data_IF_065112147139
#
_entry.id   IF_065112147139
#
_cell.length_a   1.000
_cell.length_b   1.000
_cell.length_c   1.000
_cell.angle_alpha   90.00
_cell.angle_beta   90.00
_cell.angle_gamma   90.00
#
_symmetry.space_group_name_H-M   'P 1'
#
loop_
_entity.id
_entity.type
_entity.pdbx_description
1 polymer ?
#
# COMPACT_ATOMS: atom_id res chain seq x y z
N UNK A 1 -19.64 -0.84 20.46
CA UNK A 1 -18.73 -1.62 19.53
C UNK A 1 -17.90 -0.39 17.93
N UNK A 2 -17.21 -0.85 17.33
CA UNK A 2 -16.41 0.41 16.56
C UNK A 2 -17.76 0.01 15.11
N UNK A 3 -18.00 1.36 14.41
CA UNK A 3 -18.46 1.61 13.28
C UNK A 3 -17.17 1.20 12.00
N UNK A 4 -16.00 1.12 12.08
CA UNK A 4 -15.01 0.73 10.96
C UNK A 4 -14.95 -1.15 10.90
N UNK A 5 -14.56 -1.13 10.05
CA UNK A 5 -14.42 -2.61 9.72
C UNK A 5 -13.10 -2.79 10.23
N UNK A 6 -11.92 -2.02 9.18
CA UNK A 6 -10.77 -2.48 9.68
C UNK A 6 -10.21 -1.89 11.50
N UNK A 7 -11.13 -1.18 11.70
CA UNK A 7 -10.60 -1.17 13.67
C UNK A 7 -11.37 -1.98 14.39
N UNK A 8 -12.57 -2.83 13.64
CA UNK A 8 -12.94 -3.74 14.19
C UNK A 8 -12.47 -4.88 14.37
N UNK A 9 -11.90 -5.31 13.10
CA UNK A 9 -10.84 -6.24 12.78
C UNK A 9 -9.59 -6.43 13.37
N UNK A 10 -8.62 -4.95 13.70
CA UNK A 10 -7.59 -4.80 14.35
C UNK A 10 -8.23 -4.77 16.05
N UNK A 11 -8.96 -4.83 16.61
CA UNK A 11 -9.40 -4.75 17.74
C UNK A 11 -9.79 -6.10 18.26
N UNK A 12 -10.43 -7.02 17.32
CA UNK A 12 -10.73 -8.29 17.61
C UNK A 12 -9.20 -9.21 17.27
N UNK A 13 -8.23 -8.80 16.50
CA UNK A 13 -7.12 -9.37 16.76
C UNK A 13 -5.95 -8.75 17.48
N UNK A 14 -6.22 -8.08 18.35
CA UNK A 14 -5.49 -7.11 19.16
C UNK A 14 -5.42 -8.33 20.30
N UNK A 15 -5.99 -8.93 21.20
CA UNK A 15 -5.83 -10.12 22.27
C UNK A 15 -5.13 -11.20 21.29
N UNK A 16 -4.37 -11.23 20.50
CA UNK A 16 -3.79 -12.78 19.90
C UNK A 16 -2.57 -12.49 19.55
N UNK A 17 -1.68 -13.11 19.57
CA UNK A 17 -0.30 -13.22 19.21
C UNK A 17 -0.40 -12.97 17.60
N UNK A 18 -0.69 -12.08 17.12
CA UNK A 18 -0.42 -12.10 15.25
C UNK A 18 1.02 -11.38 15.24
N UNK A 19 1.36 -10.99 14.35
CA UNK A 19 2.73 -10.57 13.61
C UNK A 19 1.70 -9.61 12.57
N UNK A 20 2.00 -8.50 12.82
CA UNK A 20 1.47 -6.83 12.10
C UNK A 20 2.58 -6.55 11.58
N UNK A 21 2.82 -6.85 10.17
CA UNK A 21 3.95 -6.31 9.30
C UNK A 21 3.25 -5.07 8.07
N UNK A 22 3.72 -4.04 8.27
CA UNK A 22 3.63 -2.45 7.24
C UNK A 22 4.61 -3.51 5.91
N UNK A 23 3.99 -3.59 4.65
CA UNK A 23 4.28 -3.38 3.40
C UNK A 23 4.00 -2.47 2.49
N UNK A 24 5.01 -1.48 1.77
CA UNK A 24 4.92 -0.72 1.13
C UNK A 24 4.17 -0.81 -0.22
N UNK A 25 3.77 -2.14 -0.46
CA UNK A 25 3.41 -2.64 -1.99
C UNK A 25 1.75 -2.64 -2.04
N UNK A 26 1.40 -1.99 -0.64
CA UNK A 26 0.18 -2.03 -0.32
C UNK A 26 -0.32 -0.39 -0.48
N UNK A 27 -0.61 -0.07 -1.66
CA UNK A 27 -0.97 1.49 -1.93
C UNK A 27 -2.58 1.92 -1.20
N UNK A 28 -2.63 1.51 -0.59
CA UNK A 28 -3.94 1.82 0.27
C UNK A 28 -4.50 3.31 0.93
N UNK A 29 -3.48 3.87 0.90
CA UNK A 29 -3.07 5.43 1.25
C UNK A 29 -4.39 6.49 0.92
N UNK A 30 -4.70 7.57 1.56
CA UNK A 30 -6.08 8.27 1.13
C UNK A 30 -5.66 8.94 -0.54
N UNK A 31 -4.33 9.00 -0.77
CA UNK A 31 -4.03 9.06 -2.06
C UNK A 31 -2.98 8.47 -2.80
N UNK A 32 -3.24 8.15 -4.18
CA UNK A 32 -2.22 6.78 -4.95
C UNK A 32 -0.94 7.68 -5.00
N UNK A 33 0.28 6.98 -4.44
CA UNK A 33 1.49 7.35 -4.92
C UNK A 33 1.96 6.68 -6.04
N UNK A 34 1.31 6.38 -7.33
CA UNK A 34 1.54 6.34 -8.80
C UNK A 34 1.59 5.05 -9.40
N UNK A 35 1.85 4.47 -10.15
CA UNK A 35 2.29 3.15 -10.40
C UNK A 35 3.32 2.57 -10.51
N UNK A 36 3.55 1.40 -9.70
CA UNK A 36 4.98 0.31 -9.73
C UNK A 36 4.34 -0.88 -9.96
N UNK A 37 4.98 -1.48 -10.93
CA UNK A 37 4.90 -2.67 -10.69
C UNK A 37 5.55 -3.69 -9.62
N UNK A 38 5.93 -2.86 -8.83
CA UNK A 38 6.47 -3.90 -7.27
C UNK A 38 5.09 -3.67 -6.26
N UNK A 39 4.00 -3.01 -6.67
CA UNK A 39 2.52 -3.18 -6.11
C UNK A 39 1.84 -3.95 -6.01
N UNK A 40 1.35 -4.87 -5.00
CA UNK A 40 0.46 -5.74 -5.07
C UNK A 40 -0.91 -5.09 -4.93
N UNK A 41 -1.59 -4.46 -4.24
CA UNK A 41 -2.66 -3.77 -4.05
C UNK A 41 -1.95 -2.50 -4.60
N UNK A 42 -3.41 -1.49 -5.99
CA UNK A 42 -3.35 -0.50 -5.59
C UNK A 42 -4.29 0.67 -5.23
N UNK A 43 -4.09 1.83 -5.47
CA UNK A 43 -4.82 2.84 -4.76
C UNK A 43 -6.39 2.96 -5.70
N UNK A 44 -7.36 2.80 -5.03
CA UNK A 44 -8.59 3.25 -5.71
C UNK A 44 -8.35 3.72 -7.18
N UNK A 45 -9.23 2.69 -8.11
CA UNK A 45 -9.12 2.47 -9.39
C UNK A 45 -10.43 2.98 -9.59
N UNK A 46 -10.60 3.21 -11.19
CA UNK A 46 -11.73 3.26 -12.04
C UNK A 46 -12.10 2.00 -12.75
N UNK A 47 -13.23 1.63 -13.24
CA UNK A 47 -13.29 0.09 -13.53
C UNK A 47 -12.40 -0.10 -14.59
N UNK A 48 -12.44 0.93 -15.92
CA UNK A 48 -11.83 1.34 -16.80
C UNK A 48 -9.76 1.32 -16.48
N UNK A 49 -9.97 1.81 -15.42
CA UNK A 49 -8.40 2.09 -15.41
C UNK A 49 -7.98 0.52 -14.79
N UNK A 50 -9.03 -0.24 -13.82
CA UNK A 50 -8.61 -1.61 -13.66
C UNK A 50 -8.46 -2.46 -15.10
N UNK A 51 -9.64 -2.49 -15.75
CA UNK A 51 -9.10 -3.20 -17.44
C UNK A 51 -8.21 -2.91 -17.96
N UNK A 52 -7.59 -1.69 -17.98
CA UNK A 52 -6.06 -1.40 -18.51
C UNK A 52 -5.11 -1.95 -17.99
N UNK A 53 -4.83 -1.91 -16.53
CA UNK A 53 -4.04 -2.55 -15.42
C UNK A 53 -4.17 -3.89 -15.85
N UNK A 54 -5.39 -4.66 -15.77
CA UNK A 54 -5.44 -5.98 -16.31
C UNK A 54 -5.19 -6.49 -17.75
N UNK A 55 -5.38 -5.52 -18.95
CA UNK A 55 -4.80 -5.88 -20.07
C UNK A 55 -3.15 -5.66 -20.09
N UNK A 56 -2.41 -4.61 -19.36
CA UNK A 56 -1.06 -4.47 -19.10
C UNK A 56 -0.39 -5.80 -18.67
N UNK A 57 -1.05 -6.58 -17.44
CA UNK A 57 -0.60 -7.54 -16.66
C UNK A 57 0.06 -8.86 -18.39
N UNK A 58 -1.48 -8.71 -18.50
CA UNK A 58 -1.66 -10.41 -19.36
C UNK A 58 -0.56 -9.87 -20.49
N UNK A 59 -0.80 -8.81 -21.17
CA UNK A 59 -0.34 -8.93 -22.45
C UNK A 59 1.32 -8.60 -22.39
N UNK A 60 1.69 -7.65 -21.27
CA UNK A 60 3.46 -7.69 -21.00
C UNK A 60 3.62 -8.32 -19.81
N UNK A 61 3.02 -8.78 -18.81
CA UNK A 61 3.41 -9.34 -17.73
C UNK A 61 4.13 -7.91 -16.49
N UNK A 62 3.77 -6.56 -16.84
CA UNK A 62 4.14 -5.54 -16.24
C UNK A 62 2.46 -5.03 -15.81
N UNK A 63 2.35 -4.71 -14.70
CA UNK A 63 1.37 -3.88 -13.84
C UNK A 63 0.81 -2.26 -14.67
N UNK A 64 2.02 -1.39 -14.92
CA UNK A 64 2.06 -0.13 -15.68
C UNK A 64 2.34 -0.55 -17.07
N UNK A 65 1.90 0.60 -18.01
CA UNK A 65 2.23 0.69 -18.86
C UNK A 65 3.43 1.59 -18.51
N UNK A 66 3.87 2.89 -17.93
CA UNK A 66 4.77 3.23 -17.49
C UNK A 66 5.12 3.36 -15.85
N UNK A 67 5.77 3.32 -15.13
CA UNK A 67 6.02 3.57 -13.81
C UNK A 67 5.97 5.25 -13.72
N UNK A 68 5.38 5.53 -12.63
CA UNK A 68 5.97 6.55 -11.89
C UNK A 68 4.92 6.87 -10.85
N UNK A 69 6.29 8.37 -9.65
CA UNK A 69 5.71 7.95 -8.45
C UNK A 69 5.21 9.44 -8.73
N UNK A 70 4.33 9.64 -7.26
CA UNK A 70 3.37 11.02 -7.64
C UNK A 70 4.12 11.03 -5.65
N UNK A 71 3.90 10.23 -4.99
CA UNK A 71 4.33 10.67 -3.37
C UNK A 71 5.19 9.16 -3.20
N UNK A 72 6.09 9.68 -1.98
CA UNK A 72 7.27 8.74 -1.09
C UNK A 72 6.50 8.13 -0.50
N UNK A 73 6.77 6.57 -0.50
CA UNK A 73 5.94 5.59 0.80
C UNK A 73 6.92 5.96 1.83
N UNK A 74 6.21 5.95 3.29
CA UNK A 74 6.52 5.67 4.40
C UNK A 74 6.71 4.22 4.41
N UNK A 75 7.72 4.16 5.28
CA UNK A 75 8.55 2.17 5.36
C UNK A 75 7.92 2.54 7.22
N UNK A 76 7.70 1.50 8.05
CA UNK A 76 7.10 1.29 9.65
C UNK A 76 8.60 0.96 10.09
N UNK A 77 9.57 1.93 10.66
CA UNK A 77 10.41 1.43 11.66
C UNK A 77 9.94 1.17 12.90
N UNK A 78 9.39 -0.13 12.57
CA UNK A 78 9.01 -0.96 14.49
C UNK A 78 10.34 -0.48 15.68
N UNK A 79 11.60 -0.09 15.30
CA UNK A 79 12.09 0.16 16.45
C UNK A 79 12.01 1.62 17.38
N UNK A 80 11.02 2.36 16.43
CA UNK A 80 11.04 3.93 17.05
C UNK A 80 9.43 4.23 17.64
N UNK A 81 8.87 4.96 18.67
CA UNK A 81 7.97 5.09 18.60
C UNK A 81 6.63 5.34 17.76
N UNK A 82 5.47 5.40 17.57
CA UNK A 82 4.96 5.48 16.73
C UNK A 82 4.99 7.07 16.18
N UNK A 83 5.33 8.19 16.50
CA UNK A 83 5.24 9.74 16.81
C UNK A 83 6.51 9.30 15.25
N UNK A 84 7.74 8.77 15.52
CA UNK A 84 8.87 8.58 14.39
C UNK A 84 8.55 7.56 13.78
N UNK A 85 7.97 6.52 13.65
CA UNK A 85 7.95 5.24 13.08
C UNK A 85 7.95 5.37 11.35
N UNK A 86 7.20 6.47 11.11
CA UNK A 86 6.56 6.50 9.79
C UNK A 86 7.07 7.62 9.03
N UNK A 87 8.26 8.11 8.58
CA UNK A 87 8.82 9.45 8.04
C UNK A 87 8.55 8.78 6.23
N UNK A 88 8.14 9.86 5.80
CA UNK A 88 8.52 9.58 4.07
C UNK A 88 9.83 10.18 3.69
N UNK A 89 10.47 9.17 3.65
CA UNK A 89 11.58 9.36 2.48
C UNK A 89 11.83 9.47 1.05
N UNK A 90 12.16 10.62 0.89
CA UNK A 90 12.35 10.26 -1.03
C UNK A 90 12.94 8.95 -1.67
N UNK A 91 13.94 8.82 -0.83
CA UNK A 91 14.95 7.71 -1.36
C UNK A 91 14.17 6.52 -0.63
N UNK A 92 13.21 5.82 0.17
CA UNK A 92 12.46 4.95 0.33
C UNK A 92 12.07 4.28 -0.86
N UNK A 93 12.97 2.99 -0.88
CA UNK A 93 12.43 2.05 -1.94
C UNK A 93 11.62 0.80 -1.52
N UNK A 94 10.69 0.65 -2.41
CA UNK A 94 9.81 -0.18 -1.81
C UNK A 94 10.73 -1.87 -1.75
N UNK A 95 10.81 -2.39 -0.82
CA UNK A 95 10.96 -3.74 -0.70
C UNK A 95 10.80 -4.96 -1.88
#
# INVERSE_FOLDING_TARGET
MYRNEDVSVGAWLAGLDVKYIHDPRFDTEFRSRGCSNQYIITHKQTPRALENLYASMVNTGHLCEREFRVRASYVYDWSQPPSLCCVRDNSSTIP
#
